data_IF_312971204110
#
_entry.id   IF_312971204110
#
_cell.length_a   1.000
_cell.length_b   1.000
_cell.length_c   1.000
_cell.angle_alpha   90.00
_cell.angle_beta   90.00
_cell.angle_gamma   90.00
#
_symmetry.space_group_name_H-M   'P 1'
#
loop_
_entity.id
_entity.type
_entity.pdbx_description
1 polymer ?
#
# COMPACT_ATOMS: atom_id res chain seq x y z
N UNK A 1 3.64 -21.09 17.74
CA UNK A 1 3.62 -19.37 17.14
C UNK A 1 3.09 -19.41 16.10
N UNK A 2 1.77 -18.58 15.49
CA UNK A 2 1.35 -18.58 14.56
C UNK A 2 2.33 -17.67 13.79
N UNK A 3 3.11 -17.62 13.02
CA UNK A 3 3.29 -16.66 12.17
C UNK A 3 2.69 -15.96 11.21
N UNK A 4 2.15 -14.62 11.68
CA UNK A 4 1.63 -13.51 11.20
C UNK A 4 2.33 -13.00 10.28
N UNK A 5 2.19 -13.44 9.27
CA UNK A 5 2.32 -12.83 7.83
C UNK A 5 1.50 -11.73 7.20
N UNK A 6 0.99 -10.79 8.53
CA UNK A 6 0.86 -9.34 8.02
C UNK A 6 1.84 -8.55 7.55
N UNK A 7 2.43 -8.52 6.12
CA UNK A 7 3.77 -8.20 5.59
C UNK A 7 3.72 -6.84 5.69
N UNK A 8 4.40 -6.08 6.67
CA UNK A 8 5.10 -5.41 6.90
C UNK A 8 6.27 -4.70 6.38
N UNK A 9 5.81 -4.04 4.93
CA UNK A 9 6.77 -3.76 4.09
C UNK A 9 7.36 -2.54 4.26
N UNK A 10 8.33 -2.28 4.91
CA UNK A 10 9.02 -1.12 5.65
C UNK A 10 9.76 -0.33 4.53
N UNK A 11 9.54 0.68 4.33
CA UNK A 11 9.98 1.66 2.89
C UNK A 11 10.71 2.65 3.83
N UNK A 12 10.78 2.82 5.03
CA UNK A 12 11.99 3.61 5.64
C UNK A 12 11.38 3.38 7.17
N UNK A 13 12.91 3.44 8.02
CA UNK A 13 12.36 3.60 9.43
C UNK A 13 11.51 4.11 10.00
N UNK A 14 10.16 4.94 9.45
CA UNK A 14 9.40 6.04 9.78
C UNK A 14 8.26 5.76 9.23
N UNK A 15 8.37 4.88 7.97
CA UNK A 15 6.36 5.10 6.70
C UNK A 15 6.76 3.55 6.53
N UNK A 16 5.68 3.02 6.70
CA UNK A 16 5.09 1.83 7.06
C UNK A 16 4.26 1.47 5.82
N UNK A 17 3.78 0.58 4.96
CA UNK A 17 2.40 0.45 4.26
C UNK A 17 1.69 -0.56 5.36
N UNK A 18 0.33 -0.21 5.18
CA UNK A 18 -0.92 -1.12 5.90
C UNK A 18 -2.22 -1.37 4.30
N UNK A 19 -1.63 -2.46 3.79
CA UNK A 19 -2.50 -3.04 2.80
C UNK A 19 -4.04 -3.64 3.43
N UNK A 20 -4.87 -2.37 3.60
CA UNK A 20 -6.28 -2.64 3.97
C UNK A 20 -6.87 -3.69 3.51
N UNK A 21 -7.16 -3.15 2.41
CA UNK A 21 -8.04 -4.50 1.80
C UNK A 21 -7.67 -4.74 0.15
N UNK A 22 -7.35 -6.04 -0.23
CA UNK A 22 -6.61 -6.30 -1.66
C UNK A 22 -8.13 -7.16 -1.88
N UNK A 23 -9.09 -7.03 -3.19
CA UNK A 23 -10.48 -7.29 -3.43
C UNK A 23 -9.53 -8.10 -4.86
N UNK A 24 -9.19 -9.42 -4.89
CA UNK A 24 -8.81 -10.22 -6.12
C UNK A 24 -9.82 -10.12 -7.15
N UNK A 25 -11.14 -10.51 -7.15
CA UNK A 25 -12.14 -10.57 -7.74
C UNK A 25 -12.04 -9.22 -8.99
N UNK A 26 -12.60 -7.82 -8.02
CA UNK A 26 -12.71 -6.59 -8.42
C UNK A 26 -11.17 -6.35 -8.98
N UNK A 27 -10.11 -6.65 -8.91
CA UNK A 27 -9.17 -6.15 -8.75
C UNK A 27 -8.13 -5.09 -8.18
N UNK A 28 -9.33 -4.34 -7.10
CA UNK A 28 -9.06 -3.28 -6.01
C UNK A 28 -8.08 -3.75 -4.95
N UNK A 29 -7.70 -2.54 -4.61
CA UNK A 29 -6.85 -2.49 -3.40
C UNK A 29 -6.94 -0.82 -2.82
N UNK A 30 -6.83 -1.06 -1.25
CA UNK A 30 -6.61 0.31 -0.67
C UNK A 30 -5.29 -0.28 0.47
N UNK A 31 -4.61 0.93 -0.05
CA UNK A 31 -3.50 0.85 0.62
C UNK A 31 -3.01 2.24 1.47
N UNK A 32 -3.24 2.28 3.13
CA UNK A 32 -2.81 2.96 3.78
C UNK A 32 -0.57 3.28 3.88
N UNK A 33 -0.52 4.68 3.76
CA UNK A 33 0.93 4.48 4.29
C UNK A 33 1.34 5.34 5.75
N UNK A 34 1.54 4.77 6.21
CA UNK A 34 1.59 5.55 7.82
C UNK A 34 3.12 5.93 8.37
N UNK A 35 2.83 6.66 8.75
CA UNK A 35 4.44 7.00 9.76
C UNK A 35 4.22 6.72 10.99
N UNK A 36 4.94 5.38 10.97
CA UNK A 36 5.27 4.47 12.32
C UNK A 36 5.31 5.41 13.52
N UNK A 37 6.56 6.56 13.54
CA UNK A 37 7.05 7.01 14.70
C UNK A 37 5.48 8.14 15.12
N UNK A 38 4.47 8.29 14.29
CA UNK A 38 3.24 9.30 14.76
C UNK A 38 2.38 8.52 14.69
N UNK A 39 2.20 7.47 14.56
CA UNK A 39 1.26 6.41 14.31
C UNK A 39 -0.54 7.14 13.81
N UNK A 40 0.17 7.38 12.43
CA UNK A 40 -0.46 8.77 12.12
C UNK A 40 -0.66 8.06 10.23
N UNK A 41 -2.07 8.09 9.96
CA UNK A 41 -2.06 7.73 8.31
C UNK A 41 -1.42 8.79 7.28
N UNK A 42 -0.49 9.12 6.61
CA UNK A 42 0.18 10.03 6.01
C UNK A 42 -0.26 10.07 4.86
N UNK A 43 -0.57 9.20 4.25
CA UNK A 43 -1.47 8.69 2.64
C UNK A 43 -2.13 7.88 2.83
N UNK A 44 -3.18 7.36 1.93
CA UNK A 44 -4.39 6.78 1.46
C UNK A 44 -4.39 6.56 -0.19
N UNK A 45 -4.25 5.35 -0.71
CA UNK A 45 -4.22 5.22 -1.64
C UNK A 45 -5.66 4.22 -1.85
N UNK A 46 -6.46 4.38 -2.96
CA UNK A 46 -7.37 3.09 -3.97
C UNK A 46 -7.12 3.17 -4.97
N UNK A 47 -7.20 2.35 -5.20
CA UNK A 47 -6.09 1.28 -7.04
C UNK A 47 -7.22 0.54 -7.40
N UNK A 48 -7.29 0.77 -8.35
CA UNK A 48 -8.49 0.21 -9.53
C UNK A 48 -7.45 -0.39 -10.82
N UNK A 49 -7.17 -1.80 -10.78
CA UNK A 49 -6.69 -2.56 -11.54
C UNK A 49 -7.42 -1.95 -12.73
N UNK A 50 -8.41 -2.61 -12.79
CA UNK A 50 -9.57 -2.81 -14.30
C UNK A 50 -9.27 -1.29 -14.88
N UNK A 51 -9.44 -0.05 -14.07
CA UNK A 51 -9.95 1.11 -14.59
C UNK A 51 -8.52 1.56 -15.02
N UNK A 52 -7.49 1.21 -14.34
CA UNK A 52 -5.98 1.91 -14.22
C UNK A 52 -6.01 3.37 -13.31
N UNK A 53 -6.81 3.85 -12.37
CA UNK A 53 -7.13 4.70 -11.69
C UNK A 53 -6.47 4.41 -10.26
N UNK A 54 -6.06 6.01 -10.15
CA UNK A 54 -5.23 5.72 -8.75
C UNK A 54 -5.80 6.93 -7.50
N UNK A 55 -6.57 6.86 -6.67
CA UNK A 55 -6.91 7.77 -6.04
C UNK A 55 -6.17 8.11 -4.82
N UNK A 56 -5.91 8.60 -4.63
CA UNK A 56 -4.62 9.59 -3.61
C UNK A 56 -5.41 10.85 -2.49
N UNK A 57 -5.20 10.44 -1.26
CA UNK A 57 -5.65 11.81 -0.58
C UNK A 57 -4.43 11.73 0.44
N UNK A 58 -3.99 12.84 0.77
CA UNK A 58 -2.42 13.15 1.81
C UNK A 58 -1.56 12.83 0.66
N UNK A 59 -0.14 13.30 0.91
CA UNK A 59 0.66 13.53 0.55
C UNK A 59 2.14 12.88 1.70
N UNK A 60 3.56 12.60 0.94
CA UNK A 60 4.62 11.90 1.60
C UNK A 60 5.66 13.10 1.50
N UNK A 61 5.45 14.21 0.69
CA UNK A 61 6.04 16.00 0.83
C UNK A 61 7.04 16.17 1.93
N UNK A 62 6.67 16.02 3.27
CA UNK A 62 7.31 15.61 4.23
C UNK A 62 8.45 14.78 5.04
N UNK A 63 8.43 13.49 4.45
CA UNK A 63 9.16 12.72 4.10
C UNK A 63 10.38 12.66 2.80
N UNK A 64 11.45 12.67 3.39
CA UNK A 64 12.07 12.20 2.16
C UNK A 64 12.38 10.93 1.26
N UNK A 65 10.94 11.03 0.97
CA UNK A 65 10.64 9.78 -0.08
C UNK A 65 9.87 10.15 -1.44
N UNK A 66 10.34 9.46 -2.48
CA UNK A 66 9.53 9.99 -4.06
C UNK A 66 8.59 9.35 -3.60
N UNK A 67 7.63 10.08 -4.13
CA UNK A 67 6.22 9.86 -3.85
C UNK A 67 5.52 8.66 -4.98
N UNK A 68 6.25 9.38 -6.37
CA UNK A 68 5.88 8.83 -7.25
C UNK A 68 6.35 7.16 -7.54
N UNK A 69 7.44 7.06 -7.03
CA UNK A 69 8.71 6.23 -7.18
C UNK A 69 7.76 5.05 -5.66
N UNK A 70 7.19 5.54 -4.90
CA UNK A 70 6.49 5.16 -3.45
C UNK A 70 5.10 4.45 -4.12
N UNK A 71 4.09 5.18 -5.18
CA UNK A 71 2.92 4.47 -5.65
C UNK A 71 3.33 3.67 -6.58
N UNK A 72 4.42 3.92 -7.65
CA UNK A 72 4.84 2.71 -8.11
C UNK A 72 4.82 1.30 -7.60
N UNK A 73 5.58 1.53 -6.56
CA UNK A 73 5.82 -0.17 -5.82
C UNK A 73 4.90 -0.41 -5.28
N UNK A 74 3.77 -0.06 -4.89
CA UNK A 74 2.74 -0.26 -4.60
C UNK A 74 2.13 -1.05 -5.47
N UNK A 75 2.05 0.08 -6.51
CA UNK A 75 1.15 -0.52 -7.76
C UNK A 75 1.55 -2.10 -8.15
N UNK A 76 2.74 -2.33 -8.38
CA UNK A 76 3.84 -3.46 -8.75
C UNK A 76 3.36 -4.64 -7.72
N UNK A 77 3.16 -4.18 -6.67
CA UNK A 77 3.12 -5.24 -5.48
C UNK A 77 1.83 -5.49 -5.37
N UNK A 78 0.49 -4.48 -5.71
CA UNK A 78 -1.06 -5.08 -5.85
C UNK A 78 -1.11 -6.00 -7.03
N UNK A 79 -0.45 -5.42 -8.16
CA UNK A 79 -0.79 -6.34 -9.31
C UNK A 79 -0.34 -7.64 -9.09
N UNK A 80 1.00 -8.02 -8.82
CA UNK A 80 1.65 -8.86 -7.81
C UNK A 80 0.52 -10.00 -7.12
N UNK A 81 0.32 -9.83 -6.01
CA UNK A 81 -0.82 -10.05 -5.32
C UNK A 81 -1.95 -10.45 -5.98
N UNK A 82 -2.99 -9.80 -6.50
CA UNK A 82 -3.77 -9.77 -6.92
C UNK A 82 -3.51 -11.16 -8.11
N UNK A 83 -2.38 -11.31 -9.21
CA UNK A 83 -2.33 -12.24 -10.45
C UNK A 83 -2.03 -13.70 -9.36
N UNK A 84 -1.10 -14.03 -8.08
CA UNK A 84 -0.50 -14.63 -7.47
C UNK A 84 -2.37 -15.29 -5.92
N UNK A 85 -3.19 -14.44 -6.02
CA UNK A 85 -4.44 -14.46 -5.41
C UNK A 85 -4.38 -14.47 -4.20
N UNK A 86 -3.36 -13.41 -3.53
CA UNK A 86 -2.90 -13.12 -2.26
C UNK A 86 -4.32 -11.73 -1.99
N UNK A 87 -5.52 -11.92 -0.60
CA UNK A 87 -5.80 -11.25 -0.70
C UNK A 87 -5.34 -10.36 0.76
N UNK A 88 -4.89 -10.96 1.80
CA UNK A 88 -3.99 -10.34 2.52
C UNK A 88 -2.35 -10.79 2.52
N UNK A 89 -1.46 -9.62 2.77
CA UNK A 89 -0.15 -9.69 1.73
C UNK A 89 0.75 -9.91 3.64
#
# INVERSE_FOLDING_TARGET
MEDNWTSKAIITPIVEYDYVRIDINNKIAEVNIIDYKQQNIVMKLFIDICKNEIKKTGTLENYNLDEDETIDSILDNIRYFIKEGISNP
#
